data_IF_677945340736
#
_entry.id   IF_677945340736
#
_cell.length_a   1.000
_cell.length_b   1.000
_cell.length_c   1.000
_cell.angle_alpha   90.00
_cell.angle_beta   90.00
_cell.angle_gamma   90.00
#
_symmetry.space_group_name_H-M   'P 1'
#
loop_
_entity.id
_entity.type
_entity.pdbx_description
1 polymer ?
#
# COMPACT_ATOMS: atom_id res chain seq x y z
N UNK A 1 -44.97 -57.55 -6.79
CA UNK A 1 -45.62 -57.34 -5.70
C UNK A 1 -44.45 -55.98 -5.73
N UNK A 2 -45.58 -54.71 -5.90
CA UNK A 2 -44.75 -53.63 -6.31
C UNK A 2 -44.59 -52.49 -5.17
N UNK A 3 -43.56 -51.57 -4.55
CA UNK A 3 -43.49 -50.80 -3.49
C UNK A 3 -42.23 -49.76 -3.38
N UNK A 4 -42.25 -48.43 -4.56
CA UNK A 4 -41.46 -47.51 -4.69
C UNK A 4 -41.89 -46.90 -3.27
N UNK A 5 -40.54 -46.41 -2.88
CA UNK A 5 -40.82 -45.05 -2.09
C UNK A 5 -39.21 -44.64 -1.68
N UNK A 6 -39.13 -43.42 -2.46
CA UNK A 6 -38.49 -41.81 -2.09
C UNK A 6 -37.31 -42.56 -1.70
N UNK A 7 -36.42 -41.46 -2.46
CA UNK A 7 -34.95 -40.71 -2.11
C UNK A 7 -34.46 -39.80 -1.12
N UNK A 8 -33.92 -39.99 -0.18
CA UNK A 8 -33.46 -39.13 1.12
C UNK A 8 -32.02 -38.05 0.48
N UNK A 9 -31.63 -37.39 -0.12
CA UNK A 9 -30.92 -36.48 0.37
C UNK A 9 -30.25 -36.18 1.66
N UNK A 10 -28.60 -36.41 1.50
CA UNK A 10 -27.70 -36.38 3.00
C UNK A 10 -26.78 -35.35 2.29
N UNK A 11 -27.21 -33.79 3.09
CA UNK A 11 -26.54 -32.78 2.57
C UNK A 11 -25.15 -32.97 2.92
N UNK A 12 -24.03 -32.57 1.96
CA UNK A 12 -22.95 -31.89 1.87
C UNK A 12 -22.76 -30.72 2.85
N UNK A 13 -22.78 -30.69 3.91
CA UNK A 13 -22.07 -29.74 4.66
C UNK A 13 -20.61 -29.40 4.52
N UNK A 14 -20.29 -28.51 3.56
CA UNK A 14 -19.05 -28.01 3.52
C UNK A 14 -19.07 -27.07 4.10
N UNK A 15 -18.85 -27.09 5.45
CA UNK A 15 -18.24 -25.92 6.30
C UNK A 15 -17.41 -24.89 5.49
N UNK A 16 -17.44 -24.19 4.69
CA UNK A 16 -16.22 -22.75 4.22
C UNK A 16 -16.21 -22.45 5.34
N UNK A 17 -14.91 -22.64 5.71
CA UNK A 17 -13.50 -22.18 6.70
C UNK A 17 -13.89 -20.72 6.16
N UNK A 18 -14.63 -19.43 5.84
CA UNK A 18 -13.97 -18.10 5.86
C UNK A 18 -12.78 -17.69 7.05
N UNK A 19 -11.89 -18.28 6.44
CA UNK A 19 -10.32 -17.19 6.64
C UNK A 19 -10.52 -15.98 6.34
N UNK A 20 -10.43 -15.24 7.92
CA UNK A 20 -11.00 -13.62 7.99
C UNK A 20 -9.54 -13.33 6.94
N UNK A 21 -9.44 -12.87 5.96
CA UNK A 21 -8.36 -12.76 5.07
C UNK A 21 -7.48 -11.65 6.17
N UNK A 22 -6.22 -11.92 6.89
CA UNK A 22 -6.06 -11.33 7.15
C UNK A 22 -5.25 -10.25 6.65
N UNK A 23 -6.19 -9.17 6.92
CA UNK A 23 -5.70 -7.95 6.16
C UNK A 23 -4.17 -7.47 5.47
N UNK A 24 -3.85 -7.66 4.88
CA UNK A 24 -2.53 -7.61 4.16
C UNK A 24 -2.03 -5.89 4.78
N UNK A 25 -1.06 -6.19 5.46
CA UNK A 25 -0.70 -4.86 6.22
C UNK A 25 0.02 -4.20 5.35
N UNK A 26 0.24 -4.16 4.40
CA UNK A 26 0.56 -3.26 3.52
C UNK A 26 -0.13 -3.22 1.98
N UNK A 27 0.39 -2.11 1.03
CA UNK A 27 -0.98 -1.70 0.12
C UNK A 27 0.48 -1.43 -0.73
N UNK A 28 0.30 -1.85 -2.15
CA UNK A 28 1.06 -1.71 -3.19
C UNK A 28 0.05 -0.36 -3.80
N UNK A 29 0.91 0.75 -3.99
CA UNK A 29 0.52 1.79 -4.68
C UNK A 29 1.14 1.65 -6.37
N UNK A 30 -0.54 2.05 -7.27
CA UNK A 30 -0.48 1.86 -8.70
C UNK A 30 0.48 3.18 -9.52
N UNK A 31 1.74 3.39 -9.32
CA UNK A 31 2.32 4.36 -9.73
C UNK A 31 2.28 4.91 -11.38
N UNK A 32 1.68 6.09 -11.59
CA UNK A 32 1.85 6.64 -13.12
C UNK A 32 3.59 7.20 -13.67
N UNK A 33 4.32 8.13 -12.24
CA UNK A 33 5.43 7.96 -12.66
C UNK A 33 6.04 8.73 -11.65
N UNK A 34 7.61 9.04 -11.66
CA UNK A 34 8.11 9.70 -10.40
C UNK A 34 9.41 10.47 -11.22
N UNK A 35 9.50 11.46 -10.74
CA UNK A 35 10.78 13.01 -10.52
C UNK A 35 10.73 13.53 -9.62
N UNK A 36 12.30 13.83 -9.38
CA UNK A 36 12.99 14.85 -8.36
C UNK A 36 12.71 16.11 -8.84
N UNK A 37 12.41 16.64 -7.47
CA UNK A 37 11.67 17.98 -7.53
C UNK A 37 12.45 18.23 -6.09
N UNK A 38 11.45 19.46 -5.66
CA UNK A 38 12.08 20.11 -4.19
C UNK A 38 10.30 20.34 -3.88
N UNK A 39 10.59 19.86 -2.55
CA UNK A 39 9.55 20.10 -1.36
C UNK A 39 9.16 21.17 -1.21
N UNK A 40 8.03 22.07 -1.50
CA UNK A 40 8.06 23.35 -1.71
C UNK A 40 7.98 24.17 0.49
N UNK A 41 8.12 23.35 1.23
CA UNK A 41 8.29 23.28 2.50
C UNK A 41 8.94 23.84 2.54
N UNK A 42 9.99 23.01 2.65
CA UNK A 42 11.18 23.04 2.98
C UNK A 42 12.63 23.26 2.38
N UNK A 43 12.11 23.31 0.96
CA UNK A 43 13.04 23.87 -0.01
C UNK A 43 14.21 21.98 -0.64
N UNK A 44 14.19 20.86 0.42
CA UNK A 44 14.98 19.96 0.30
C UNK A 44 14.75 19.19 -0.74
N UNK A 45 15.49 18.37 -1.78
CA UNK A 45 15.71 18.06 -2.74
C UNK A 45 14.29 16.57 -2.15
N UNK A 46 13.82 16.33 -3.20
CA UNK A 46 12.81 15.16 -2.75
C UNK A 46 12.19 14.52 -4.12
N UNK A 47 11.80 13.07 -3.78
CA UNK A 47 11.06 12.35 -5.01
C UNK A 47 9.46 12.36 -4.86
N UNK A 48 9.20 13.14 -5.90
CA UNK A 48 7.53 13.12 -6.37
C UNK A 48 7.12 11.79 -6.58
N UNK A 49 6.19 11.13 -6.38
CA UNK A 49 5.75 10.17 -6.85
C UNK A 49 4.22 10.47 -7.49
N UNK A 50 3.73 10.42 -8.48
CA UNK A 50 2.58 10.47 -9.12
C UNK A 50 1.46 9.24 -9.06
N UNK A 51 0.31 8.99 -8.80
CA UNK A 51 -0.33 7.92 -8.66
C UNK A 51 -1.23 7.90 -10.15
N UNK A 52 -1.48 6.65 -10.25
CA UNK A 52 -3.19 6.43 -10.64
C UNK A 52 -4.03 7.06 -10.22
N UNK A 53 -5.27 6.92 -11.00
CA UNK A 53 -6.83 6.84 -10.67
C UNK A 53 -6.91 5.63 -9.02
N UNK A 54 -5.82 4.27 -9.66
CA UNK A 54 -6.25 3.57 -8.78
C UNK A 54 -5.31 3.15 -7.66
N UNK A 55 -3.77 4.29 -7.57
CA UNK A 55 -3.16 4.44 -6.73
C UNK A 55 -3.52 5.51 -5.71
N UNK A 56 -4.08 6.37 -6.01
CA UNK A 56 -4.95 7.32 -5.40
C UNK A 56 -5.89 6.53 -4.29
N UNK A 57 -6.82 6.12 -4.72
CA UNK A 57 -7.54 5.11 -4.05
C UNK A 57 -7.08 4.21 -2.98
N UNK A 58 -6.31 3.66 -3.35
CA UNK A 58 -5.12 2.73 -2.74
C UNK A 58 -4.61 3.33 -1.22
N UNK A 59 -4.00 4.68 -1.92
CA UNK A 59 -3.31 5.46 -1.01
C UNK A 59 -4.88 6.55 0.11
N UNK A 60 -5.69 6.68 -0.27
CA UNK A 60 -6.67 7.37 0.28
C UNK A 60 -7.45 6.07 1.40
N UNK A 61 -7.72 4.80 0.87
CA UNK A 61 -8.22 3.92 1.58
C UNK A 61 -7.31 3.23 3.08
N UNK A 62 -6.00 3.20 2.20
CA UNK A 62 -4.96 2.77 3.22
C UNK A 62 -4.48 3.62 4.55
N UNK A 63 -4.53 5.16 4.20
CA UNK A 63 -4.32 6.09 4.93
C UNK A 63 -5.68 6.61 6.06
N UNK A 64 -6.72 6.08 5.51
CA UNK A 64 -7.66 5.95 6.37
C UNK A 64 -8.01 5.21 7.07
N UNK A 65 -7.47 4.41 7.23
CA UNK A 65 -7.35 2.84 8.06
C UNK A 65 -5.98 3.24 9.05
N UNK A 66 -5.09 3.79 8.71
CA UNK A 66 -4.10 4.29 9.51
C UNK A 66 -3.76 5.47 9.88
N UNK A 67 -4.83 6.47 10.03
CA UNK A 67 -4.94 7.67 11.03
C UNK A 67 -4.20 7.35 12.32
N UNK A 68 -3.20 8.31 12.51
CA UNK A 68 -2.55 8.22 13.72
C UNK A 68 -1.43 7.39 14.23
N UNK A 69 -0.84 6.65 12.83
CA UNK A 69 0.28 5.36 13.10
C UNK A 69 1.64 6.20 12.09
N UNK A 70 1.98 5.47 12.85
CA UNK A 70 3.52 5.37 11.70
C UNK A 70 3.50 4.09 10.67
N UNK A 71 3.75 4.18 8.99
CA UNK A 71 3.50 3.49 8.30
C UNK A 71 5.29 3.68 7.78
N UNK A 72 5.29 2.72 7.05
CA UNK A 72 7.00 2.42 6.21
C UNK A 72 6.26 2.40 4.58
N UNK A 73 7.00 3.76 4.04
CA UNK A 73 7.06 3.74 2.56
C UNK A 73 7.88 2.84 2.21
N UNK A 74 8.03 2.03 1.61
CA UNK A 74 9.18 1.18 0.76
C UNK A 74 9.07 1.49 -0.84
N UNK A 75 10.16 1.76 -1.64
CA UNK A 75 10.58 1.56 -2.94
C UNK A 75 11.36 0.18 -2.75
N UNK A 76 10.80 -0.73 -4.10
CA UNK A 76 11.45 -1.55 -4.13
C UNK A 76 12.12 -2.61 -3.06
N UNK A 77 11.41 -2.53 -1.72
CA UNK A 77 11.08 -3.64 -0.55
C UNK A 77 12.17 -2.78 0.45
N UNK A 78 12.67 -1.84 0.16
CA UNK A 78 13.91 -0.62 1.04
C UNK A 78 12.74 -0.01 2.03
N UNK A 79 12.59 -0.18 2.83
CA UNK A 79 12.17 1.26 3.95
C UNK A 79 12.91 2.59 3.51
N UNK A 80 12.36 3.63 2.37
CA UNK A 80 12.96 4.99 1.95
C UNK A 80 12.63 6.30 3.38
N UNK A 81 11.26 5.89 4.00
CA UNK A 81 11.01 7.02 4.90
C UNK A 81 9.53 6.34 5.94
N UNK A 82 9.62 6.49 6.82
CA UNK A 82 8.27 6.41 7.98
C UNK A 82 7.77 7.49 8.81
N UNK A 83 6.83 7.95 8.03
CA UNK A 83 6.08 9.13 8.17
C UNK A 83 5.06 8.93 9.07
N UNK A 84 4.22 9.86 9.83
CA UNK A 84 3.32 9.86 11.20
C UNK A 84 1.79 10.23 9.61
N UNK A 85 0.88 9.40 9.81
CA UNK A 85 -0.38 9.61 9.36
C UNK A 85 -1.32 10.23 10.14
N UNK A 86 -1.39 11.91 9.96
CA UNK A 86 -2.05 12.67 10.74
C UNK A 86 -3.67 12.75 10.63
N UNK A 87 -4.08 12.43 8.51
CA UNK A 87 -5.46 12.26 8.36
C UNK A 87 -5.15 11.37 7.01
N UNK A 88 -6.77 10.75 6.90
CA UNK A 88 -6.46 10.35 5.35
C UNK A 88 -5.78 11.02 4.25
N UNK A 89 -5.43 11.20 3.32
CA UNK A 89 -4.88 11.16 2.54
C UNK A 89 -5.42 11.14 0.28
N UNK A 90 -6.21 12.17 0.07
CA UNK A 90 -7.00 11.53 -1.03
C UNK A 90 -6.06 12.60 -2.26
N UNK A 91 -5.11 12.16 -2.96
CA UNK A 91 -3.86 12.94 -3.34
C UNK A 91 -3.40 12.21 -4.60
N UNK A 92 -3.67 12.42 -5.53
CA UNK A 92 -2.61 12.01 -6.68
C UNK A 92 -1.24 11.56 -7.07
N UNK A 93 -0.16 12.38 -6.11
CA UNK A 93 0.73 12.31 -5.44
C UNK A 93 1.53 11.93 -4.03
N UNK A 94 2.39 11.99 -4.24
CA UNK A 94 3.02 11.75 -2.83
C UNK A 94 4.04 12.05 -2.37
N UNK A 95 4.98 12.68 -1.94
CA UNK A 95 6.06 13.44 -1.52
C UNK A 95 7.27 12.81 -0.91
N UNK A 96 8.30 12.34 -1.42
CA UNK A 96 9.74 11.20 -0.08
C UNK A 96 10.38 12.11 -0.24
N UNK A 97 10.46 12.46 1.01
CA UNK A 97 11.71 13.42 1.94
C UNK A 97 12.41 12.58 2.32
N UNK A 98 13.74 12.80 3.03
CA UNK A 98 15.15 12.39 3.19
C UNK A 98 16.22 12.55 3.38
N UNK A 99 17.44 12.31 3.93
CA UNK A 99 18.55 12.22 3.84
C UNK A 99 18.99 11.71 2.64
N UNK A 100 18.54 11.95 1.05
CA UNK A 100 19.35 11.44 0.30
C UNK A 100 19.99 12.59 -0.60
N UNK A 101 21.12 11.91 -1.34
CA UNK A 101 21.42 12.89 -2.63
C UNK A 101 20.38 13.09 -4.06
N UNK A 102 20.70 14.21 -4.85
CA UNK A 102 19.93 14.61 -6.01
C UNK A 102 20.26 13.12 -6.83
N UNK A 103 21.60 12.68 -6.55
CA UNK A 103 21.69 11.12 -7.93
C UNK A 103 20.64 9.58 -6.96
N UNK A 104 21.07 10.01 -5.92
CA UNK A 104 19.91 8.75 -5.54
C UNK A 104 18.55 8.92 -5.63
N UNK A 105 18.25 10.05 -6.12
CA UNK A 105 16.51 10.34 -6.46
C UNK A 105 16.43 10.12 -7.73
N UNK A 106 17.33 11.03 -8.43
CA UNK A 106 17.22 10.29 -9.75
C UNK A 106 17.12 8.90 -10.22
N UNK A 107 18.27 7.86 -9.21
CA UNK A 107 17.82 6.55 -9.74
C UNK A 107 16.58 5.85 -9.28
N UNK A 108 16.10 6.35 -7.92
CA UNK A 108 15.02 5.72 -7.79
C UNK A 108 13.98 6.42 -8.89
N UNK A 109 14.06 7.78 -8.92
CA UNK A 109 12.97 8.10 -10.05
C UNK A 109 12.64 7.31 -11.25
N UNK A 110 14.31 6.78 -11.97
CA UNK A 110 14.30 6.07 -13.25
C UNK A 110 13.91 4.90 -13.06
N UNK A 111 14.27 3.97 -11.82
CA UNK A 111 13.81 2.62 -11.73
C UNK A 111 12.26 2.61 -11.33
N UNK A 112 11.43 3.94 -10.89
CA UNK A 112 9.96 3.81 -10.84
C UNK A 112 9.46 3.89 -12.31
N UNK A 113 10.09 4.49 -12.98
CA UNK A 113 9.69 4.99 -14.56
C UNK A 113 9.86 3.94 -15.27
N UNK A 114 10.47 2.87 -15.35
CA UNK A 114 10.90 2.10 -15.91
C UNK A 114 9.80 0.75 -15.62
N UNK A 115 9.03 0.84 -14.75
CA UNK A 115 7.95 -0.05 -14.43
C UNK A 115 8.60 -1.06 -13.66
N UNK A 116 9.23 -0.98 -12.87
CA UNK A 116 10.28 -1.74 -12.12
C UNK A 116 10.02 -1.49 -10.35
N UNK A 117 9.92 -0.19 -10.19
CA UNK A 117 9.67 0.67 -9.13
C UNK A 117 8.25 0.09 -8.41
N UNK A 118 8.16 -0.68 -7.72
CA UNK A 118 6.87 -0.90 -6.74
C UNK A 118 7.13 0.09 -5.23
N UNK A 119 6.23 0.78 -5.34
CA UNK A 119 5.99 1.57 -4.18
C UNK A 119 4.94 0.68 -3.08
N UNK A 120 5.26 0.87 -1.85
CA UNK A 120 4.49 0.22 -0.54
C UNK A 120 4.56 0.97 0.29
N UNK A 121 3.35 1.21 0.93
CA UNK A 121 3.00 1.61 2.08
C UNK A 121 2.80 -0.04 3.33
N UNK A 122 3.18 0.44 4.33
CA UNK A 122 2.91 -0.71 5.03
C UNK A 122 3.15 -0.24 6.54
N UNK A 123 1.70 -0.84 7.17
CA UNK A 123 1.56 -0.57 8.63
C UNK A 123 2.51 -1.31 9.50
N UNK A 124 3.04 -0.39 10.19
CA UNK A 124 4.27 -0.50 11.47
C UNK A 124 3.79 -1.56 12.43
N UNK A 125 3.93 -3.30 12.88
CA UNK A 125 4.06 -3.43 13.97
C UNK A 125 4.04 -2.34 15.06
N UNK A 126 3.29 -2.23 15.79
CA UNK A 126 3.50 -1.30 17.32
C UNK A 126 3.97 -2.11 18.24
N UNK A 127 5.19 -1.83 18.70
CA UNK A 127 5.88 -2.75 19.91
C UNK A 127 5.56 -2.68 21.04
N UNK A 128 4.32 -1.52 21.11
CA UNK A 128 3.80 -1.63 22.70
C UNK A 128 2.43 -2.76 23.21
N UNK A 129 2.42 -3.56 22.08
CA UNK A 129 1.47 -4.71 22.04
C UNK A 129 2.18 -6.21 22.59
N UNK A 130 3.21 -6.16 22.33
CA UNK A 130 4.01 -7.72 22.75
C UNK A 130 4.77 -8.12 23.85
#
# INVERSE_FOLDING_TARGET
>A
MIWTVKSILAAVALLALAAPAVAQSNTVLEVMSASVGRDDQTGQPALKISLTGDGRAGLAEFTARHVNRVVDVLVEGAVVTSPWIGSPLDSDWIIVTGPFSGSELDAMAEQINRGSGEVVLRARKDKSRQ
#
